data_IF_644886405147
#
_entry.id   IF_644886405147
#
_cell.length_a   1.000
_cell.length_b   1.000
_cell.length_c   1.000
_cell.angle_alpha   90.00
_cell.angle_beta   90.00
_cell.angle_gamma   90.00
#
_symmetry.space_group_name_H-M   'P 1'
#
loop_
_entity.id
_entity.type
_entity.pdbx_description
1 polymer ?
#
# COMPACT_ATOMS: atom_id res chain seq x y z
N UNK A 1 3.34 -1.99 10.34
CA UNK A 1 3.50 -0.70 9.25
C UNK A 1 4.68 -1.88 8.59
N UNK A 2 4.35 -1.75 7.35
CA UNK A 2 5.72 -1.57 6.30
C UNK A 2 6.12 -1.38 6.09
N UNK A 3 7.59 -1.83 6.12
CA UNK A 3 8.92 -0.79 5.78
C UNK A 3 8.95 -0.30 4.35
N UNK A 4 9.52 0.86 4.00
CA UNK A 4 9.85 1.44 2.40
C UNK A 4 10.33 0.15 1.42
N UNK A 5 11.56 -0.59 2.00
CA UNK A 5 12.17 -1.79 1.43
C UNK A 5 10.84 -3.05 1.35
N UNK A 6 9.90 -3.73 2.47
CA UNK A 6 8.96 -4.42 2.29
C UNK A 6 7.97 -3.54 0.72
N UNK A 7 7.05 -2.41 1.16
CA UNK A 7 6.87 -1.85 -0.07
C UNK A 7 7.27 -1.84 -1.19
N UNK A 8 8.28 -2.19 -1.24
CA UNK A 8 9.23 -1.87 -2.61
C UNK A 8 9.62 -3.35 -3.66
N UNK A 9 9.70 -4.41 -2.59
CA UNK A 9 9.57 -5.77 -2.93
C UNK A 9 7.87 -6.23 -3.35
N UNK A 10 7.22 -6.07 -2.37
CA UNK A 10 5.88 -6.13 -3.01
C UNK A 10 5.42 -5.76 -4.28
N UNK A 11 6.15 -4.24 -4.47
CA UNK A 11 5.43 -3.46 -5.96
C UNK A 11 6.35 -4.38 -6.72
N UNK A 12 8.07 -4.89 -6.96
CA UNK A 12 8.80 -5.64 -7.59
C UNK A 12 7.79 -7.26 -7.82
N UNK A 13 7.17 -7.72 -7.10
CA UNK A 13 6.59 -8.84 -7.12
C UNK A 13 5.10 -9.04 -7.41
N UNK A 14 4.38 -7.79 -8.11
CA UNK A 14 3.67 -7.23 -8.91
C UNK A 14 2.14 -7.29 -7.66
N UNK A 15 2.70 -7.12 -6.46
CA UNK A 15 1.51 -7.04 -4.95
C UNK A 15 1.18 -5.69 -4.07
N UNK A 16 0.00 -5.70 -4.03
CA UNK A 16 -0.45 -4.08 -3.75
C UNK A 16 0.20 -3.77 -2.29
N UNK A 17 1.42 -3.10 -2.33
CA UNK A 17 2.17 -2.28 -1.30
C UNK A 17 1.88 -2.81 0.09
N UNK A 18 0.68 -2.58 0.47
CA UNK A 18 -0.12 -2.09 1.65
C UNK A 18 -0.19 -3.56 2.12
N UNK A 19 -1.16 -4.54 1.54
CA UNK A 19 -1.70 -5.54 2.16
C UNK A 19 -1.03 -6.78 1.67
N UNK A 20 -0.10 -6.61 0.60
CA UNK A 20 0.39 -7.93 0.01
C UNK A 20 0.02 -9.24 -0.63
N UNK A 21 -1.34 -9.17 -0.11
CA UNK A 21 -1.87 -10.41 -0.80
C UNK A 21 -2.69 -10.82 -1.82
N UNK A 22 -2.51 -9.73 -2.22
CA UNK A 22 -3.68 -9.53 -3.63
C UNK A 22 -2.39 -9.03 -5.22
N UNK A 23 -2.72 -8.54 -6.32
CA UNK A 23 -1.95 -8.13 -7.20
C UNK A 23 -2.22 -6.47 -6.97
N UNK A 24 -1.45 -5.81 -7.42
CA UNK A 24 -1.60 -4.37 -7.22
C UNK A 24 -2.12 -4.05 -8.59
N UNK A 25 -3.58 -3.21 -8.34
CA UNK A 25 -4.37 -2.59 -9.60
C UNK A 25 -3.68 -2.08 -11.01
N UNK A 26 -3.86 -1.88 -12.14
CA UNK A 26 -3.06 -1.46 -12.83
C UNK A 26 -2.95 0.28 -13.02
N UNK A 27 -1.93 0.55 -13.23
CA UNK A 27 -1.17 1.91 -13.15
C UNK A 27 -1.62 2.63 -11.67
N UNK A 28 -1.46 1.98 -10.32
CA UNK A 28 -1.47 1.76 -9.00
C UNK A 28 -0.52 0.91 -8.60
N UNK A 29 0.12 1.23 -7.17
CA UNK A 29 0.96 0.31 -6.33
C UNK A 29 -0.27 -0.38 -5.79
N UNK A 30 -1.35 0.15 -5.34
CA UNK A 30 -2.42 -0.51 -4.15
C UNK A 30 -2.98 -0.93 -5.28
N UNK A 31 -4.01 -2.06 -3.97
CA UNK A 31 -5.44 -2.46 -4.92
C UNK A 31 -6.30 -1.79 -4.35
N UNK A 32 -7.84 -2.35 -5.19
CA UNK A 32 -8.92 -1.19 -4.82
C UNK A 32 -8.99 -0.54 -3.48
N UNK A 33 -9.45 -2.00 -2.83
CA UNK A 33 -9.28 -1.77 -1.13
C UNK A 33 -8.38 -0.88 -0.29
N UNK A 34 -7.14 -1.00 -0.76
CA UNK A 34 -6.35 -0.75 0.16
C UNK A 34 -5.90 0.99 -0.61
N UNK A 35 -6.34 1.44 -1.56
CA UNK A 35 -6.33 2.42 -2.76
C UNK A 35 -7.30 2.98 -1.62
N UNK A 36 -8.76 3.01 -1.76
CA UNK A 36 -10.08 3.76 -1.32
C UNK A 36 -9.40 4.01 0.32
N UNK A 37 -8.92 3.02 1.32
CA UNK A 37 -8.58 3.28 2.49
C UNK A 37 -7.19 4.43 2.38
N UNK A 38 -6.44 4.08 1.77
CA UNK A 38 -5.14 5.59 1.54
C UNK A 38 -6.15 6.86 0.85
N UNK A 39 -6.70 6.57 -0.13
CA UNK A 39 -7.73 7.86 -0.46
C UNK A 39 -8.94 8.53 0.81
N UNK A 40 -9.58 7.73 1.59
CA UNK A 40 -9.96 8.39 3.02
C UNK A 40 -9.18 8.94 4.20
N UNK A 41 -7.95 8.06 4.02
CA UNK A 41 -7.12 8.87 5.00
C UNK A 41 -5.63 8.67 4.26
N UNK A 42 -4.88 9.75 3.82
CA UNK A 42 -3.98 9.92 3.00
C UNK A 42 -2.83 10.30 3.65
N UNK A 43 -2.89 10.85 5.15
CA UNK A 43 -2.00 10.87 6.08
C UNK A 43 -1.70 9.86 7.30
N UNK A 44 -3.05 9.00 7.16
CA UNK A 44 -2.32 7.44 8.10
C UNK A 44 -1.52 8.02 9.16
N UNK A 45 -2.18 8.48 10.46
CA UNK A 45 -1.98 8.54 11.64
C UNK A 45 -0.72 8.54 11.76
N UNK A 46 -0.07 9.84 11.68
CA UNK A 46 1.10 10.21 12.66
C UNK A 46 0.95 10.44 14.12
N UNK A 47 0.85 9.01 14.51
CA UNK A 47 1.53 8.56 16.09
C UNK A 47 2.77 8.30 16.47
N UNK A 48 2.91 10.08 16.23
CA UNK A 48 4.28 10.62 17.10
C UNK A 48 3.74 11.97 17.98
N UNK A 49 2.89 11.29 18.66
CA UNK A 49 2.81 12.00 20.35
C UNK A 49 4.42 11.90 21.38
#
# INVERSE_FOLDING_TARGET
MSTRDERNARYRANLCVDCGEVEHSAGRPRCDNCHDKYLRNPLGDNQNA
#
